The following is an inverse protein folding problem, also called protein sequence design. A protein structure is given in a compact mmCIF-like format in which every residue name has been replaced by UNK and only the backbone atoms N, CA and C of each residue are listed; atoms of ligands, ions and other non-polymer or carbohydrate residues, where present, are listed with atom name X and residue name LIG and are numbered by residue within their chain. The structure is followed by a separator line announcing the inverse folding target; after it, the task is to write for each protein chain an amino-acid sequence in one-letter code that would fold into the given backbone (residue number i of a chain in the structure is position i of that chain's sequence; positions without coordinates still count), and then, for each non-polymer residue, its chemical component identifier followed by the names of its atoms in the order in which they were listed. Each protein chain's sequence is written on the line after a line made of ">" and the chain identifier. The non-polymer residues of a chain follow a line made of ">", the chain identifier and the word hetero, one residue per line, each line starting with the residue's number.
data_IF_104637588575
#
_entry.id   IF_104637588575
#
_cell.length_a   1.000
_cell.length_b   1.000
_cell.length_c   1.000
_cell.angle_alpha   90.00
_cell.angle_beta   90.00
_cell.angle_gamma   90.00
#
_symmetry.space_group_name_H-M   'P 1'
#
loop_
_entity.id
_entity.type
_entity.pdbx_description
1 polymer ?
#
# COMPACT_ATOMS: atom_id res chain seq x y z
N UNK A 1 16.44 -5.53 2.19
CA UNK A 1 16.23 -4.49 3.52
C UNK A 1 14.87 -4.64 4.12
N UNK A 2 15.00 -4.48 5.31
CA UNK A 2 13.44 -4.62 6.70
C UNK A 2 13.21 -3.07 6.21
N UNK A 3 11.66 -2.70 5.81
CA UNK A 3 10.83 -1.39 5.70
C UNK A 3 9.65 -1.73 7.19
N UNK A 4 9.60 -1.00 7.79
CA UNK A 4 7.92 -1.01 8.82
C UNK A 4 7.57 -0.15 8.60
N UNK A 5 6.10 -1.12 8.60
CA UNK A 5 4.97 -0.57 7.84
C UNK A 5 3.98 1.07 9.14
N UNK A 6 3.99 2.03 7.90
CA UNK A 6 3.51 2.57 8.75
C UNK A 6 2.41 2.85 9.29
N UNK A 7 1.34 1.84 9.49
CA UNK A 7 -0.09 1.63 9.48
C UNK A 7 -0.04 0.23 10.80
N UNK A 8 1.14 -0.97 10.42
CA UNK A 8 0.68 -1.40 11.64
C UNK A 8 2.40 -1.92 12.90
N UNK A 9 3.23 -0.70 12.17
CA UNK A 9 4.65 -0.56 12.71
C UNK A 9 5.23 -1.98 12.73
N UNK A 10 4.28 -3.11 11.84
CA UNK A 10 5.40 -4.16 11.86
C UNK A 10 6.45 -4.36 10.66
N UNK A 11 7.69 -4.45 10.51
CA UNK A 11 8.90 -4.99 10.01
C UNK A 11 7.58 -5.85 8.59
N UNK A 12 8.52 -5.62 7.22
CA UNK A 12 8.11 -6.59 6.53
C UNK A 12 9.12 -6.62 5.34
N UNK A 13 9.18 -7.38 4.69
CA UNK A 13 10.10 -7.86 3.45
C UNK A 13 9.30 -7.40 2.01
N UNK A 14 9.92 -6.15 1.21
CA UNK A 14 9.45 -5.32 0.14
C UNK A 14 9.35 -6.18 -0.91
N UNK A 15 8.70 -6.15 -2.15
CA UNK A 15 9.15 -6.64 -3.15
C UNK A 15 10.00 -6.17 -3.95
N UNK A 16 10.83 -6.81 -4.94
CA UNK A 16 12.15 -6.63 -6.33
C UNK A 16 11.66 -4.84 -6.42
N UNK A 17 10.59 -4.46 -6.65
CA UNK A 17 10.18 -3.45 -7.42
C UNK A 17 9.44 -2.78 -6.41
N UNK A 18 9.08 -2.61 -5.20
CA UNK A 18 9.05 -1.62 -4.32
C UNK A 18 10.71 -1.49 -3.90
N UNK A 19 11.63 -2.47 -3.75
CA UNK A 19 13.05 -1.69 -3.14
C UNK A 19 13.23 -1.35 -4.37
N UNK A 20 13.84 -1.55 -5.73
CA UNK A 20 14.20 -0.08 -7.02
C UNK A 20 13.51 0.82 -7.12
N UNK A 21 11.79 1.41 -6.40
CA UNK A 21 11.35 2.69 -6.13
C UNK A 21 11.85 2.79 -4.74
N UNK A 22 11.92 2.34 -3.25
CA UNK A 22 12.66 2.90 -2.26
C UNK A 22 13.98 3.71 -2.77
N UNK A 23 15.12 2.81 -3.18
CA UNK A 23 16.57 3.12 -3.61
C UNK A 23 16.29 4.37 -4.69
N UNK A 24 15.22 4.41 -5.18
CA UNK A 24 15.21 5.86 -6.21
C UNK A 24 14.88 6.84 -5.52
N UNK A 25 13.40 6.59 -4.55
CA UNK A 25 12.92 7.71 -3.71
C UNK A 25 12.86 7.09 -2.16
N UNK A 26 13.47 7.74 -1.48
CA UNK A 26 13.94 7.20 0.04
C UNK A 26 13.03 7.55 0.79
N UNK A 27 12.26 8.30 0.75
CA UNK A 27 11.19 8.88 1.30
C UNK A 27 9.98 8.35 0.59
N UNK A 28 9.66 7.59 -0.21
CA UNK A 28 8.37 7.12 -0.68
C UNK A 28 7.62 5.91 0.46
N UNK A 29 6.91 6.50 0.76
CA UNK A 29 6.05 5.59 2.04
C UNK A 29 5.37 4.36 1.55
N UNK A 30 5.59 3.09 1.68
CA UNK A 30 5.67 1.82 1.25
C UNK A 30 4.32 0.79 2.69
N UNK A 31 3.32 -0.03 2.10
CA UNK A 31 3.10 -0.29 3.43
C UNK A 31 3.44 -1.90 3.16
N UNK A 32 2.80 -3.07 4.18
CA UNK A 32 2.92 -4.25 3.89
C UNK A 32 1.50 -4.54 3.76
N UNK A 33 1.63 -5.41 2.56
CA UNK A 33 0.62 -6.61 1.77
C UNK A 33 -0.82 -6.13 3.10
N UNK A 34 -0.60 -6.70 3.56
CA UNK A 34 -1.72 -6.93 4.81
C UNK A 34 -2.42 -5.42 4.97
N UNK A 35 -1.58 -4.52 5.06
CA UNK A 35 -2.09 -2.97 5.19
C UNK A 35 -2.60 -2.38 3.75
N UNK A 36 -1.98 -3.01 2.65
CA UNK A 36 -2.43 -2.54 1.30
C UNK A 36 -3.79 -3.63 1.15
N UNK A 37 -3.93 -4.02 1.25
CA UNK A 37 -5.34 -5.18 1.12
C UNK A 37 -6.60 -4.26 2.30
N UNK A 38 -6.31 -4.43 3.10
CA UNK A 38 -7.29 -3.76 4.50
C UNK A 38 -7.82 -2.34 3.29
N UNK A 39 -6.93 -1.45 3.61
CA UNK A 39 -6.78 -0.46 2.94
C UNK A 39 -7.49 -0.19 1.47
N UNK A 40 -7.42 -1.29 0.89
CA UNK A 40 -7.75 -0.89 -0.46
C UNK A 40 -9.18 -1.69 -0.78
N UNK A 41 -9.53 -2.60 0.31
CA UNK A 41 -10.99 -2.63 0.80
C UNK A 41 -11.86 -1.77 1.55
N UNK A 42 -11.14 -1.18 1.90
CA UNK A 42 -12.19 0.23 2.89
C UNK A 42 -12.22 0.85 1.72
N UNK A 43 -11.34 1.49 1.03
CA UNK A 43 -11.23 2.07 -0.18
C UNK A 43 -12.68 1.93 -1.06
N UNK A 44 -12.59 0.75 -1.63
CA UNK A 44 -13.49 0.03 -2.56
C UNK A 44 -14.90 0.25 -1.65
N UNK A 45 -14.83 0.41 -0.09
CA UNK A 45 -16.20 -0.02 0.26
C UNK A 45 -16.92 1.16 0.18
N UNK A 46 -16.04 2.77 0.26
CA UNK A 46 -16.57 3.98 0.52
C UNK A 46 -16.54 4.14 -0.86
N UNK A 47 -15.82 3.69 -1.97
CA UNK A 47 -16.14 4.00 -3.47
C UNK A 47 -17.58 3.48 -4.34
N UNK A 48 -18.24 2.32 -3.64
CA UNK A 48 -18.96 1.53 -3.67
C UNK A 48 -20.48 2.27 -2.78
N UNK A 49 -20.37 2.90 -1.67
CA UNK A 49 -21.22 3.57 -1.10
C UNK A 49 -21.30 5.19 -1.75
N UNK A 50 -20.15 5.42 -2.20
CA UNK A 50 -20.49 6.92 -3.04
C UNK A 50 -21.01 6.98 -4.49
N UNK A 51 -21.89 5.90 -4.65
CA UNK A 51 -21.73 5.59 -6.41
C UNK A 51 -20.66 5.78 -7.47
N UNK A 52 -19.62 5.92 -7.25
CA UNK A 52 -18.32 6.19 -7.96
C UNK A 52 -18.11 4.85 -8.90
N UNK A 53 -18.54 4.62 -9.69
CA UNK A 53 -17.64 3.59 -10.56
C UNK A 53 -16.21 3.44 -10.86
N UNK A 54 -15.88 1.66 -10.45
CA UNK A 54 -14.16 1.60 -10.22
C UNK A 54 -13.24 1.85 -11.61
N UNK A 55 -12.92 2.74 -11.63
CA UNK A 55 -11.75 3.37 -12.83
C UNK A 55 -10.56 2.03 -12.60
N UNK A 56 -10.65 0.74 -13.67
CA UNK A 56 -9.43 0.13 -13.54
C UNK A 56 -8.32 0.86 -14.18
N UNK A 57 -7.51 1.10 -13.67
CA UNK A 57 -6.41 1.86 -14.31
C UNK A 57 -5.08 0.61 -14.99
#
# INVERSE_FOLDING_TARGET
>A
MKVICILCEQPFIPTKLQVKKLRKHPHKIIICSDCYERVGKKALERRAKSGASPTTD
#
